data_IF_560727524351
#
_entry.id   IF_560727524351
#
_cell.length_a   1.000
_cell.length_b   1.000
_cell.length_c   1.000
_cell.angle_alpha   90.00
_cell.angle_beta   90.00
_cell.angle_gamma   90.00
#
_symmetry.space_group_name_H-M   'P 1'
#
loop_
_entity.id
_entity.type
_entity.pdbx_description
1 polymer ?
#
# COMPACT_ATOMS: atom_id res chain seq x y z
N UNK A 1 -6.67 0.38 17.66
CA UNK A 1 -5.45 1.39 18.64
C UNK A 1 -4.18 1.98 17.86
N UNK A 2 -4.70 2.98 16.74
CA UNK A 2 -3.14 3.57 16.82
C UNK A 2 -2.16 3.42 17.51
N UNK A 3 -0.72 3.26 17.17
CA UNK A 3 0.51 3.62 18.22
C UNK A 3 0.57 4.68 17.62
N UNK A 4 0.14 6.07 17.91
CA UNK A 4 1.03 7.10 17.73
C UNK A 4 2.43 7.11 18.04
N UNK A 5 3.10 7.27 16.91
CA UNK A 5 4.22 6.80 16.97
C UNK A 5 4.90 8.71 17.63
N UNK A 6 5.45 8.26 19.07
CA UNK A 6 6.30 9.91 19.20
C UNK A 6 6.88 9.78 17.88
N UNK A 7 7.17 10.81 17.40
CA UNK A 7 8.05 11.15 16.14
C UNK A 7 8.85 11.77 16.68
N UNK A 8 10.16 11.11 16.78
CA UNK A 8 11.30 11.29 17.22
C UNK A 8 11.29 13.30 17.22
N UNK A 9 11.79 13.94 18.35
CA UNK A 9 11.35 15.38 18.21
C UNK A 9 12.76 15.53 17.75
N UNK A 10 14.15 14.89 18.16
CA UNK A 10 15.21 15.62 17.87
C UNK A 10 16.12 14.59 17.61
N UNK A 11 16.50 13.87 16.43
CA UNK A 11 16.89 12.87 15.71
C UNK A 11 18.65 12.62 16.62
N UNK A 12 19.15 13.22 17.33
CA UNK A 12 20.56 13.33 17.86
C UNK A 12 20.52 12.71 19.29
N UNK A 13 19.65 13.30 20.27
CA UNK A 13 19.19 12.96 20.82
C UNK A 13 19.29 11.28 21.76
N UNK A 14 19.67 11.40 23.17
CA UNK A 14 20.01 9.73 23.50
C UNK A 14 18.59 8.90 23.55
N UNK A 15 17.60 10.14 23.68
CA UNK A 15 16.32 9.58 23.48
C UNK A 15 15.61 8.41 22.10
N UNK A 16 15.95 9.49 20.89
CA UNK A 16 15.79 8.72 19.56
C UNK A 16 16.48 7.79 19.75
N UNK A 17 17.65 7.85 19.76
CA UNK A 17 19.01 6.77 19.66
C UNK A 17 18.48 5.21 20.07
N UNK A 18 18.24 5.09 21.22
CA UNK A 18 17.72 4.35 22.19
C UNK A 18 16.78 3.64 22.06
N UNK A 19 15.44 4.57 21.18
CA UNK A 19 14.06 4.14 20.37
C UNK A 19 14.59 3.43 18.54
N UNK A 20 15.78 4.48 18.24
CA UNK A 20 16.28 3.61 16.84
C UNK A 20 16.60 1.89 17.18
N UNK A 21 17.49 1.96 18.51
CA UNK A 21 18.26 0.50 18.73
C UNK A 21 17.14 -0.44 18.86
N UNK A 22 15.97 -0.12 19.84
CA UNK A 22 14.91 -1.02 19.81
C UNK A 22 14.01 -1.01 18.87
N UNK A 23 14.38 -0.59 17.88
CA UNK A 23 13.19 -0.56 16.58
C UNK A 23 14.29 -1.71 15.82
N UNK A 24 15.72 -1.49 15.56
CA UNK A 24 16.32 -2.46 15.27
C UNK A 24 16.20 -3.86 15.52
N UNK A 25 16.46 -4.06 16.88
CA UNK A 25 16.38 -5.14 17.58
C UNK A 25 14.85 -5.82 17.61
N UNK A 26 13.79 -5.28 16.93
CA UNK A 26 12.47 -5.35 16.32
C UNK A 26 12.55 -6.40 15.08
N UNK A 27 13.20 -5.43 14.44
CA UNK A 27 13.43 -5.87 12.75
C UNK A 27 14.27 -7.01 12.70
N UNK A 28 15.62 -7.12 13.95
CA UNK A 28 16.48 -8.13 13.72
C UNK A 28 15.45 -9.65 14.30
N UNK A 29 14.52 -9.41 15.18
CA UNK A 29 14.20 -10.68 15.75
C UNK A 29 12.94 -11.00 14.27
N UNK A 30 12.11 -10.01 13.97
CA UNK A 30 11.69 -10.79 12.48
C UNK A 30 12.20 -11.15 11.16
N UNK A 31 13.35 -10.44 11.20
CA UNK A 31 14.36 -11.23 9.78
C UNK A 31 14.83 -12.47 10.72
N UNK A 32 15.25 -12.76 11.61
CA UNK A 32 15.60 -13.91 12.10
C UNK A 32 14.67 -15.09 12.53
N UNK A 33 13.47 -14.89 11.81
CA UNK A 33 12.46 -15.65 12.22
C UNK A 33 11.98 -15.96 10.32
N UNK A 34 12.38 -15.30 9.56
CA UNK A 34 12.53 -15.68 8.27
C UNK A 34 11.40 -14.74 7.33
N UNK A 35 11.53 -13.04 7.92
CA UNK A 35 10.87 -12.15 7.20
C UNK A 35 12.05 -11.78 5.56
N UNK A 36 11.23 -11.76 4.83
CA UNK A 36 12.34 -10.98 3.53
C UNK A 36 12.21 -9.14 4.00
N UNK A 37 12.14 -8.67 4.72
CA UNK A 37 11.88 -7.39 4.71
C UNK A 37 10.48 -6.52 5.43
N UNK A 38 10.18 -5.04 5.20
CA UNK A 38 9.69 -4.57 5.55
C UNK A 38 8.57 -3.47 4.53
N UNK A 39 7.07 -3.68 5.12
CA UNK A 39 6.55 -2.70 4.62
C UNK A 39 6.66 -1.21 5.79
N UNK A 40 6.96 0.01 5.61
CA UNK A 40 6.95 0.71 6.63
C UNK A 40 5.55 2.16 6.46
N UNK A 41 4.66 2.09 7.59
CA UNK A 41 3.77 2.57 7.68
C UNK A 41 4.46 4.20 8.03
N UNK A 42 3.92 5.34 7.62
CA UNK A 42 3.99 6.35 7.13
C UNK A 42 5.36 7.10 7.37
N UNK A 43 6.55 6.22 6.44
CA UNK A 43 7.50 6.87 6.52
C UNK A 43 8.27 7.90 6.65
N UNK A 44 7.55 8.85 6.05
CA UNK A 44 7.90 10.64 5.72
C UNK A 44 7.76 11.00 7.18
N UNK A 45 7.13 10.50 7.64
CA UNK A 45 6.32 11.86 8.58
C UNK A 45 6.94 11.66 9.96
N UNK A 46 7.91 10.51 10.40
CA UNK A 46 8.98 9.96 11.73
C UNK A 46 9.53 11.24 12.20
N UNK A 47 9.97 12.41 11.82
CA UNK A 47 11.47 13.45 12.49
C UNK A 47 9.84 14.93 12.15
N UNK A 48 9.36 15.08 13.31
CA UNK A 48 8.91 15.71 13.73
C UNK A 48 9.33 17.64 12.94
N UNK A 49 8.84 18.69 12.43
CA UNK A 49 9.23 19.93 12.08
C UNK A 49 10.48 20.26 10.64
N UNK A 50 10.52 18.50 10.17
CA UNK A 50 11.33 18.23 9.09
C UNK A 50 10.97 18.54 7.77
N UNK A 51 10.44 19.75 7.76
CA UNK A 51 10.21 20.26 6.21
C UNK A 51 10.57 19.96 4.56
N UNK A 52 12.05 19.86 4.94
CA UNK A 52 12.80 19.53 3.95
C UNK A 52 12.99 17.76 3.67
N UNK A 53 12.36 17.16 4.70
CA UNK A 53 12.41 15.97 4.91
C UNK A 53 14.19 14.98 5.27
N UNK A 54 15.00 16.27 5.54
CA UNK A 54 16.12 15.93 5.67
C UNK A 54 16.46 15.02 6.90
N UNK A 55 15.91 15.16 8.02
CA UNK A 55 16.25 14.03 8.77
C UNK A 55 15.32 12.99 8.86
N UNK A 56 14.59 13.10 8.55
CA UNK A 56 13.59 11.81 7.79
C UNK A 56 14.67 10.76 6.78
N UNK A 57 15.29 11.37 6.16
CA UNK A 57 16.08 10.72 5.21
C UNK A 57 17.17 10.10 6.03
N UNK A 58 18.12 11.09 6.84
CA UNK A 58 19.01 10.09 7.63
C UNK A 58 18.81 9.53 8.57
N UNK A 59 17.65 9.31 9.11
CA UNK A 59 17.21 8.51 9.90
C UNK A 59 16.48 7.05 9.22
N UNK A 60 15.92 7.12 8.29
CA UNK A 60 16.46 5.75 7.39
C UNK A 60 17.79 5.55 7.02
N UNK A 61 18.55 6.06 6.37
CA UNK A 61 20.10 5.94 5.97
C UNK A 61 20.64 5.14 7.06
N UNK A 62 20.51 5.58 8.07
CA UNK A 62 20.71 5.01 9.33
C UNK A 62 20.43 3.22 9.63
N UNK A 63 18.87 3.13 9.40
CA UNK A 63 18.16 1.93 9.59
C UNK A 63 18.74 0.86 8.38
N UNK A 64 18.79 1.47 6.81
CA UNK A 64 19.64 0.94 5.32
C UNK A 64 20.83 0.75 6.23
N UNK A 65 22.01 1.01 6.57
CA UNK A 65 22.94 0.88 7.16
C UNK A 65 23.30 -0.28 7.87
N UNK A 66 22.48 -0.22 9.13
CA UNK A 66 21.92 -1.44 9.79
C UNK A 66 21.59 -2.62 8.81
N UNK A 67 20.82 -2.96 7.97
CA UNK A 67 20.00 -3.94 7.24
C UNK A 67 21.14 -4.55 6.33
N UNK A 68 21.95 -3.73 5.92
CA UNK A 68 23.06 -3.80 4.43
C UNK A 68 24.26 -4.91 5.32
N UNK A 69 24.34 -4.31 6.85
CA UNK A 69 25.42 -4.85 7.54
C UNK A 69 25.16 -6.28 8.59
N UNK A 70 24.12 -6.33 8.45
CA UNK A 70 23.58 -7.76 9.20
C UNK A 70 22.06 -8.69 8.16
N UNK A 71 21.44 -8.07 7.11
CA UNK A 71 20.57 -8.62 6.77
C UNK A 71 20.52 -8.15 5.05
N UNK A 72 21.69 -8.12 4.15
CA UNK A 72 21.93 -7.25 3.01
C UNK A 72 20.87 -8.10 2.30
N UNK A 73 19.86 -9.16 1.93
CA UNK A 73 18.86 -9.54 1.10
C UNK A 73 17.56 -9.00 1.58
N UNK A 74 17.53 -7.98 2.59
CA UNK A 74 15.85 -7.68 2.77
C UNK A 74 15.56 -6.04 2.60
N UNK A 75 14.80 -6.61 1.96
CA UNK A 75 13.78 -5.00 1.33
C UNK A 75 13.30 -4.41 2.25
N UNK A 76 13.11 -3.06 1.92
CA UNK A 76 11.98 -2.07 2.36
C UNK A 76 11.12 -1.47 1.66
N UNK A 77 10.20 -1.32 1.81
CA UNK A 77 9.28 -0.16 0.97
C UNK A 77 8.62 0.19 1.90
N UNK A 78 8.47 1.87 1.55
CA UNK A 78 7.97 2.70 2.02
C UNK A 78 6.62 3.18 1.94
N UNK A 79 5.63 3.56 2.74
CA UNK A 79 4.37 4.57 2.63
C UNK A 79 4.61 6.08 2.99
N UNK A 80 5.07 6.87 1.70
CA UNK A 80 5.91 8.18 1.97
C UNK A 80 4.82 8.62 0.98
N UNK A 81 5.13 8.10 -0.38
CA UNK A 81 4.48 9.20 -1.66
C UNK A 81 5.23 10.45 -2.21
N UNK A 82 6.62 10.19 -1.71
CA UNK A 82 7.48 11.12 -2.14
C UNK A 82 8.97 10.20 -2.64
N UNK A 83 8.87 9.73 -3.91
CA UNK A 83 9.62 8.21 -3.86
C UNK A 83 11.19 9.01 -3.94
N UNK A 84 11.65 10.29 -4.70
CA UNK A 84 12.69 10.71 -4.71
C UNK A 84 13.31 10.61 -3.32
N UNK A 85 12.20 10.96 -2.16
CA UNK A 85 13.09 11.24 -0.76
C UNK A 85 12.99 9.54 -0.67
N UNK A 86 11.98 9.07 -0.50
CA UNK A 86 12.13 7.39 -0.01
C UNK A 86 13.66 6.97 -0.46
N UNK A 87 13.69 7.01 -1.33
CA UNK A 87 14.98 6.41 -2.33
C UNK A 87 16.73 7.34 -1.47
N UNK A 88 16.51 8.18 -1.50
CA UNK A 88 17.43 9.07 -0.73
C UNK A 88 17.82 8.27 0.84
N UNK A 89 16.85 8.10 0.92
CA UNK A 89 16.30 7.63 2.54
C UNK A 89 17.06 5.96 2.94
N UNK A 90 17.06 5.58 2.19
CA UNK A 90 18.00 4.07 1.54
C UNK A 90 16.44 2.63 1.50
N UNK A 91 15.37 3.69 1.28
CA UNK A 91 14.11 2.65 0.74
C UNK A 91 14.42 1.67 -0.30
N UNK A 92 14.08 0.82 -1.00
CA UNK A 92 14.28 0.06 -2.00
C UNK A 92 12.82 0.56 -2.99
N UNK A 93 11.92 0.54 -2.33
CA UNK A 93 10.80 1.03 -3.51
C UNK A 93 9.89 1.97 -2.22
N UNK A 94 8.95 3.04 -3.10
CA UNK A 94 7.70 3.35 -2.32
C UNK A 94 6.21 3.68 -3.17
N UNK A 95 5.35 3.63 -2.21
CA UNK A 95 4.02 3.14 -2.85
C UNK A 95 3.61 4.52 -3.13
N UNK A 96 3.28 4.74 -4.86
CA UNK A 96 2.12 5.79 -5.10
C UNK A 96 0.73 5.62 -4.23
N UNK A 97 0.59 6.88 -3.84
CA UNK A 97 -0.21 7.28 -2.43
C UNK A 97 -1.70 7.51 -3.15
N UNK A 98 -2.77 6.80 -2.80
CA UNK A 98 -4.44 7.26 -3.42
C UNK A 98 -4.64 8.62 -3.05
N UNK A 99 -3.82 9.58 -2.18
CA UNK A 99 -4.49 10.18 -1.69
C UNK A 99 -2.83 11.75 -2.18
N UNK A 100 -3.01 12.72 -2.26
CA UNK A 100 -1.52 13.56 -2.71
C UNK A 100 -1.69 13.74 -4.21
N UNK A 101 -0.50 14.64 -4.28
CA UNK A 101 -0.38 14.95 -6.38
C UNK A 101 0.17 13.74 -7.05
N UNK A 102 -0.49 12.74 -6.84
CA UNK A 102 0.26 11.43 -7.39
C UNK A 102 -0.79 11.26 -8.92
N UNK A 103 -2.14 11.64 -8.68
CA UNK A 103 -3.03 11.77 -9.70
C UNK A 103 -3.40 9.93 -10.02
N UNK A 104 -3.22 8.94 -9.04
CA UNK A 104 -3.20 7.89 -9.28
C UNK A 104 -4.77 7.47 -9.26
N UNK A 105 -6.01 7.80 -8.51
CA UNK A 105 -6.89 8.31 -8.32
C UNK A 105 -7.94 8.04 -9.76
N UNK A 106 -7.16 9.02 -10.90
CA UNK A 106 -7.64 9.08 -12.06
C UNK A 106 -7.65 8.25 -13.11
N UNK A 107 -6.75 6.70 -12.73
CA UNK A 107 -6.96 6.04 -13.46
C UNK A 107 -8.02 4.92 -13.28
N UNK A 108 -8.64 5.00 -11.61
CA UNK A 108 -9.56 3.68 -11.20
C UNK A 108 -10.68 4.28 -10.61
N UNK A 109 -10.40 5.55 -9.95
CA UNK A 109 -11.33 5.20 -8.72
C UNK A 109 -11.91 6.75 -8.54
N UNK A 110 -11.74 7.83 -9.61
CA UNK A 110 -12.41 8.74 -9.47
C UNK A 110 -13.59 8.66 -10.27
N UNK A 111 -14.53 9.48 -10.48
CA UNK A 111 -15.81 9.60 -10.70
C UNK A 111 -16.10 9.17 -12.27
N UNK A 112 -15.39 9.93 -12.51
CA UNK A 112 -14.68 9.17 -14.25
C UNK A 112 -13.08 8.77 -14.58
N UNK A 113 -13.29 7.32 -14.00
CA UNK A 113 -11.63 6.82 -14.00
C UNK A 113 -11.54 6.71 -15.64
N UNK A 114 -10.21 6.83 -15.76
CA UNK A 114 -9.84 6.54 -17.07
C UNK A 114 -10.12 5.23 -17.26
N UNK A 115 -10.29 4.19 -16.66
CA UNK A 115 -10.03 2.81 -17.35
C UNK A 115 -11.43 2.82 -17.48
N UNK A 116 -12.17 3.62 -17.41
CA UNK A 116 -13.62 3.03 -17.25
C UNK A 116 -14.25 3.25 -19.06
N UNK A 117 -14.87 2.29 -19.39
CA UNK A 117 -15.65 2.33 -20.74
C UNK A 117 -16.21 3.36 -20.95
N UNK A 118 -16.49 4.22 -19.95
CA UNK A 118 -17.07 5.55 -20.83
C UNK A 118 -16.39 6.69 -21.63
N UNK A 119 -14.99 6.51 -21.51
CA UNK A 119 -14.44 7.18 -21.79
C UNK A 119 -14.33 8.27 -21.91
N UNK A 120 -14.24 9.16 -20.96
CA UNK A 120 -14.47 10.80 -20.24
C UNK A 120 -13.00 10.73 -19.04
N UNK A 121 -12.70 10.02 -18.57
CA UNK A 121 -11.73 9.72 -18.04
C UNK A 121 -10.00 10.71 -18.86
N UNK A 122 -9.49 11.16 -17.61
CA UNK A 122 -8.06 12.18 -18.51
C UNK A 122 -7.18 11.29 -17.62
N UNK A 123 -5.78 11.05 -18.40
CA UNK A 123 -4.98 10.04 -17.71
C UNK A 123 -3.53 11.50 -17.46
N UNK A 124 -3.52 12.62 -18.24
CA UNK A 124 -2.15 13.20 -18.08
C UNK A 124 -1.89 14.23 -17.20
N UNK A 125 -2.28 14.31 -15.91
CA UNK A 125 -1.80 14.83 -15.00
C UNK A 125 -1.09 13.28 -14.07
N UNK A 126 -1.42 12.16 -14.37
CA UNK A 126 -0.93 10.81 -13.74
C UNK A 126 0.48 10.57 -14.09
N UNK A 127 0.07 11.16 -15.98
CA UNK A 127 1.29 10.51 -16.57
C UNK A 127 2.17 11.59 -16.56
N UNK A 128 2.34 12.97 -16.78
CA UNK A 128 3.05 13.86 -16.08
C UNK A 128 3.70 13.71 -14.75
N UNK A 129 3.38 13.54 -13.29
CA UNK A 129 3.39 13.27 -12.28
C UNK A 129 4.49 11.89 -12.21
N UNK A 130 4.03 11.21 -12.84
CA UNK A 130 4.44 9.66 -12.93
C UNK A 130 6.00 9.64 -13.84
N UNK A 131 6.36 10.62 -14.98
CA UNK A 131 7.50 10.35 -15.55
C UNK A 131 8.05 11.65 -14.71
N UNK A 132 7.84 12.43 -14.02
CA UNK A 132 9.11 13.42 -12.59
C UNK A 132 9.31 12.16 -12.14
N UNK A 133 8.31 11.79 -11.48
CA UNK A 133 9.01 10.54 -10.36
C UNK A 133 9.91 9.78 -10.84
N UNK A 134 9.38 9.11 -11.69
CA UNK A 134 10.69 8.08 -13.05
C UNK A 134 11.81 8.68 -12.85
N UNK A 135 12.38 9.61 -13.59
CA UNK A 135 13.03 10.03 -14.08
C UNK A 135 13.75 10.97 -12.49
N UNK A 136 13.41 11.02 -11.65
CA UNK A 136 14.29 10.94 -10.58
C UNK A 136 14.77 10.11 -9.95
N UNK A 137 14.28 8.59 -10.24
CA UNK A 137 14.16 7.51 -9.04
C UNK A 137 14.87 6.68 -10.26
N UNK A 138 14.89 6.94 -11.74
CA UNK A 138 15.17 5.80 -12.43
C UNK A 138 16.90 5.00 -12.05
N UNK A 139 16.84 3.92 -12.00
CA UNK A 139 18.28 3.10 -11.56
C UNK A 139 18.67 3.34 -10.08
N UNK A 140 17.85 3.84 -9.13
CA UNK A 140 17.90 4.07 -7.64
C UNK A 140 16.91 2.90 -7.30
N UNK A 141 16.11 2.58 -7.21
CA UNK A 141 14.68 1.49 -6.88
C UNK A 141 13.01 1.76 -7.83
N UNK A 142 12.55 1.38 -7.12
CA UNK A 142 11.38 1.34 -7.70
C UNK A 142 9.82 2.19 -7.16
N UNK A 143 9.12 2.47 -8.11
CA UNK A 143 7.89 3.35 -7.69
C UNK A 143 6.55 2.04 -7.51
N UNK A 144 6.44 1.77 -6.78
CA UNK A 144 5.32 0.60 -6.26
C UNK A 144 3.77 1.22 -6.83
N UNK A 145 3.36 0.42 -7.82
CA UNK A 145 1.96 1.01 -8.47
C UNK A 145 1.12 -0.07 -8.07
N UNK A 146 0.47 0.21 -7.05
CA UNK A 146 -0.74 -0.75 -6.53
C UNK A 146 -2.25 -0.88 -6.97
N UNK A 147 -2.83 -2.02 -7.30
CA UNK A 147 -3.80 -2.66 -7.79
C UNK A 147 -5.10 -1.56 -6.64
N UNK A 148 -4.76 -1.69 -5.46
CA UNK A 148 -5.69 -1.34 -3.88
C UNK A 148 -4.75 -1.45 -2.86
N UNK A 149 -5.41 -0.68 -1.70
CA UNK A 149 -5.01 -1.35 -0.39
C UNK A 149 -6.23 -1.43 0.62
N UNK A 150 -5.67 -1.31 1.78
CA UNK A 150 -6.60 -2.14 2.46
C UNK A 150 -7.45 -0.02 3.46
N UNK A 151 -6.80 0.81 2.59
CA UNK A 151 -7.83 2.05 2.75
C UNK A 151 -7.79 2.29 1.54
N UNK A 152 -8.25 2.25 0.47
CA UNK A 152 -9.36 2.26 -0.47
C UNK A 152 -9.74 1.98 -0.98
N UNK A 153 -10.83 2.12 -1.95
CA UNK A 153 -11.93 1.27 -2.61
C UNK A 153 -11.09 0.12 -3.71
N UNK A 154 -11.81 -1.02 -3.74
CA UNK A 154 -11.98 -1.72 -4.50
C UNK A 154 -11.60 -1.56 -5.83
N UNK A 155 -10.83 -2.06 -6.90
CA UNK A 155 -11.16 -1.61 -8.44
C UNK A 155 -12.59 -1.85 -8.60
N UNK A 156 -13.15 -3.04 -8.61
CA UNK A 156 -14.40 -3.36 -9.05
C UNK A 156 -15.51 -2.61 -8.73
N UNK A 157 -15.62 -1.30 -7.67
CA UNK A 157 -16.45 -0.65 -7.41
C UNK A 157 -16.43 0.58 -8.12
N UNK A 158 -15.96 0.62 -9.16
CA UNK A 158 -15.76 1.83 -10.48
C UNK A 158 -15.77 0.91 -11.86
N UNK A 159 -14.82 -0.29 -11.95
CA UNK A 159 -14.61 -0.64 -12.89
C UNK A 159 -15.00 -2.59 -13.39
N UNK A 160 -15.51 -2.80 -14.46
CA UNK A 160 -16.04 -4.17 -14.25
C UNK A 160 -15.66 -5.10 -15.47
N UNK A 161 -15.76 -6.33 -15.15
CA UNK A 161 -15.18 -7.11 -16.30
C UNK A 161 -13.99 -6.41 -17.59
N UNK A 162 -14.03 -6.04 -18.24
CA UNK A 162 -13.13 -6.09 -19.51
C UNK A 162 -12.58 -4.43 -18.76
N UNK A 163 -13.02 -3.77 -18.57
CA UNK A 163 -12.32 -2.46 -17.95
C UNK A 163 -11.28 -2.93 -16.75
N UNK A 164 -11.32 -3.90 -15.86
CA UNK A 164 -10.52 -4.43 -14.76
C UNK A 164 -9.52 -5.23 -15.32
N UNK A 165 -9.57 -5.50 -16.61
CA UNK A 165 -8.07 -6.64 -17.51
C UNK A 165 -7.49 -5.57 -17.79
N UNK A 166 -8.19 -4.37 -18.52
CA UNK A 166 -7.10 -3.82 -19.20
C UNK A 166 -6.53 -2.92 -18.35
N UNK A 167 -7.41 -2.30 -16.63
CA UNK A 167 -6.52 -1.69 -15.79
C UNK A 167 -5.32 -2.55 -15.39
N UNK A 168 -5.36 -4.07 -14.88
CA UNK A 168 -4.42 -4.70 -14.43
C UNK A 168 -3.31 -5.32 -15.81
N UNK A 169 -3.89 -4.83 -17.21
CA UNK A 169 -2.55 -4.65 -18.17
C UNK A 169 -1.80 -3.65 -18.09
N UNK A 170 -1.94 -2.31 -18.02
CA UNK A 170 -1.46 -1.71 -17.49
C UNK A 170 -1.14 -1.69 -16.35
N UNK A 171 -1.68 -2.16 -15.25
CA UNK A 171 -0.15 -2.08 -13.90
C UNK A 171 0.52 -3.31 -14.21
N UNK A 172 0.39 -4.91 -14.88
CA UNK A 172 1.26 -5.17 -15.05
C UNK A 172 2.48 -4.84 -16.03
N UNK A 173 2.24 -4.11 -16.96
CA UNK A 173 3.33 -3.22 -18.01
C UNK A 173 3.78 -2.05 -17.25
N UNK A 174 3.33 -1.06 -16.53
CA UNK A 174 4.32 0.05 -15.88
C UNK A 174 5.68 -0.34 -15.86
N UNK A 175 6.59 0.61 -15.63
CA UNK A 175 7.74 0.70 -15.14
C UNK A 175 7.28 0.52 -13.57
N UNK A 176 8.36 -0.04 -12.95
CA UNK A 176 7.98 -0.30 -11.49
C UNK A 176 7.60 -1.27 -10.84
N UNK A 177 7.04 -1.53 -9.75
CA UNK A 177 6.92 -2.63 -9.00
C UNK A 177 5.19 -2.86 -8.93
N UNK A 178 4.59 -4.11 -9.58
CA UNK A 178 3.13 -3.56 -9.41
C UNK A 178 2.66 -4.42 -8.08
N UNK A 179 2.01 -4.01 -6.98
CA UNK A 179 1.59 -4.72 -6.34
C UNK A 179 -0.19 -4.90 -6.02
N UNK A 180 -0.70 -6.39 -5.93
CA UNK A 180 -1.56 -6.58 -5.91
C UNK A 180 -2.51 -6.71 -5.07
N UNK A 181 -3.58 -5.78 -4.16
CA UNK A 181 -3.88 -5.97 -2.85
C UNK A 181 -5.45 -7.63 -3.33
N UNK A 182 -5.09 -8.33 -2.31
CA UNK A 182 -5.62 -9.42 -2.37
C UNK A 182 -7.11 -9.51 -2.77
N UNK A 183 -7.27 -10.22 -3.67
CA UNK A 183 -9.22 -10.22 -4.58
C UNK A 183 -9.01 -9.35 -5.26
N UNK A 184 -8.23 -7.95 -5.71
CA UNK A 184 -8.79 -7.23 -7.07
C UNK A 184 -8.23 -7.98 -8.03
N UNK A 185 -7.53 -9.13 -7.80
CA UNK A 185 -7.27 -9.75 -9.18
C UNK A 185 -8.42 -10.61 -9.60
N UNK A 186 -9.65 -11.27 -8.46
CA UNK A 186 -10.75 -12.10 -9.09
C UNK A 186 -11.89 -10.68 -9.09
N UNK A 187 -11.31 -9.53 -9.02
CA UNK A 187 -12.77 -8.50 -8.91
C UNK A 187 -13.54 -8.01 -7.79
N UNK A 188 -12.79 -8.79 -6.94
CA UNK A 188 -13.48 -8.58 -5.37
C UNK A 188 -14.68 -7.34 -5.41
N UNK A 189 -15.61 -7.35 -4.87
CA UNK A 189 -16.16 -5.90 -4.94
C UNK A 189 -16.22 -5.49 -3.93
N UNK A 190 -16.56 -3.95 -3.47
CA UNK A 190 -16.28 -3.16 -2.20
C UNK A 190 -17.73 -3.41 -1.46
N UNK A 191 -17.79 -4.11 0.14
CA UNK A 191 -18.93 -4.31 0.79
C UNK A 191 -19.73 -2.75 1.17
N UNK A 192 -20.41 -2.65 0.80
CA UNK A 192 -21.09 -0.92 1.16
C UNK A 192 -21.77 -1.36 2.59
N UNK A 193 -21.70 -0.50 3.16
CA UNK A 193 -22.92 0.18 4.53
C UNK A 193 -22.08 -0.90 5.84
N UNK A 194 -20.77 -0.78 5.19
CA UNK A 194 -20.22 -1.57 6.97
C UNK A 194 -19.68 -0.41 7.68
N UNK A 195 -19.88 -0.15 9.13
CA UNK A 195 -19.55 0.89 9.86
C UNK A 195 -17.68 0.65 10.12
N UNK A 196 -17.01 1.67 10.21
CA UNK A 196 -15.42 1.48 10.58
C UNK A 196 -15.57 1.17 11.91
N UNK A 197 -15.09 0.46 12.06
CA UNK A 197 -14.97 -0.21 13.53
C UNK A 197 -13.63 0.24 13.97
N UNK A 198 -12.61 0.45 13.35
CA UNK A 198 -11.04 1.10 13.65
C UNK A 198 -10.80 2.73 13.98
N UNK A 199 -12.02 3.28 13.25
CA UNK A 199 -12.62 4.95 13.04
C UNK A 199 -12.14 5.17 12.18
N UNK A 200 -11.95 7.12 12.02
CA UNK A 200 -11.49 7.15 10.64
C UNK A 200 -12.61 7.31 9.72
N UNK A 201 -12.29 7.47 7.96
CA UNK A 201 -13.82 7.52 7.21
C UNK A 201 -13.58 6.08 6.66
N UNK A 202 -14.60 5.82 5.79
CA UNK A 202 -14.74 4.19 5.45
C UNK A 202 -14.49 3.78 4.78
N UNK A 203 -13.82 2.48 5.20
CA UNK A 203 -12.63 1.79 4.54
C UNK A 203 -12.85 0.25 4.92
N UNK A 204 -13.86 0.07 5.83
CA UNK A 204 -14.10 -1.26 5.81
C UNK A 204 -14.78 -2.35 4.62
N UNK A 205 -15.26 -2.31 3.99
CA UNK A 205 -15.60 -2.65 2.46
C UNK A 205 -14.57 -3.35 1.72
N UNK A 206 -13.23 -2.78 1.89
CA UNK A 206 -12.45 -3.07 1.42
C UNK A 206 -11.59 -4.44 2.23
N UNK A 207 -11.79 -4.55 2.88
CA UNK A 207 -11.09 -5.56 3.82
C UNK A 207 -11.67 -6.38 4.24
N UNK A 208 -12.58 -7.48 3.50
CA UNK A 208 -13.96 -8.48 3.81
C UNK A 208 -13.16 -9.09 3.27
N UNK A 209 -13.20 -10.59 4.08
CA UNK A 209 -12.75 -11.68 3.36
C UNK A 209 -12.38 -12.21 2.38
N UNK A 210 -11.45 -12.89 2.20
CA UNK A 210 -11.00 -13.50 0.22
C UNK A 210 -11.88 -14.52 0.31
N UNK A 211 -12.27 -14.39 -0.98
CA UNK A 211 -13.10 -15.31 -1.72
C UNK A 211 -12.69 -16.40 -2.32
N UNK A 212 -12.67 -18.01 -1.99
CA UNK A 212 -11.89 -18.98 -2.51
C UNK A 212 -13.13 -19.46 -3.44
N UNK A 213 -13.79 -20.02 -2.73
CA UNK A 213 -14.86 -20.69 -3.47
C UNK A 213 -16.36 -20.53 -3.23
N UNK A 214 -17.53 -21.76 -3.12
CA UNK A 214 -19.06 -20.93 -2.61
C UNK A 214 -18.92 -22.17 -1.80
N UNK A 215 -17.77 -22.63 -0.74
CA UNK A 215 -18.41 -23.02 0.17
C UNK A 215 -18.68 -22.23 2.05
N UNK A 216 -18.90 -22.71 3.17
CA UNK A 216 -19.23 -21.52 4.02
C UNK A 216 -18.20 -20.69 4.30
N UNK A 217 -18.36 -19.57 4.38
CA UNK A 217 -17.50 -18.14 4.30
C UNK A 217 -16.52 -17.97 3.47
N UNK A 218 -16.86 -18.43 2.12
CA UNK A 218 -16.23 -18.79 1.17
C UNK A 218 -15.23 -19.41 0.83
N UNK A 219 -15.14 -20.21 1.65
CA UNK A 219 -13.66 -21.24 2.22
C UNK A 219 -12.77 -20.06 2.85
N UNK A 220 -13.21 -19.24 3.02
CA UNK A 220 -12.37 -18.37 4.05
C UNK A 220 -12.00 -19.17 5.43
N UNK A 221 -12.65 -19.64 6.30
CA UNK A 221 -12.93 -19.68 7.47
C UNK A 221 -14.30 -20.75 7.87
N UNK A 222 -14.33 -21.89 8.61
CA UNK A 222 -15.04 -22.61 9.03
C UNK A 222 -15.53 -22.34 10.21
N UNK A 223 -15.49 -21.07 10.77
CA UNK A 223 -15.99 -20.75 12.12
C UNK A 223 -17.69 -20.08 11.57
N UNK A 224 -18.52 -20.30 12.42
CA UNK A 224 -19.55 -19.44 12.19
C UNK A 224 -20.00 -18.12 11.33
N UNK A 225 -20.56 -17.60 10.26
CA UNK A 225 -20.56 -16.24 9.98
C UNK A 225 -20.43 -15.23 10.96
N UNK A 226 -21.30 -15.26 12.30
CA UNK A 226 -21.23 -14.29 12.85
C UNK A 226 -20.15 -13.87 13.47
N UNK A 227 -18.62 -14.71 13.52
CA UNK A 227 -17.77 -14.48 14.06
C UNK A 227 -16.85 -13.99 13.46
N UNK A 228 -16.85 -13.78 12.30
CA UNK A 228 -16.33 -12.67 11.29
C UNK A 228 -16.21 -11.67 11.92
N UNK A 229 -14.89 -11.13 11.66
CA UNK A 229 -14.49 -9.83 12.24
C UNK A 229 -15.18 -8.84 11.01
N UNK A 230 -14.92 -9.22 9.73
CA UNK A 230 -15.64 -8.22 8.50
C UNK A 230 -16.47 -9.11 7.86
N UNK A 231 -17.76 -9.07 7.44
CA UNK A 231 -18.57 -9.73 6.71
C UNK A 231 -18.30 -9.89 5.54
N UNK A 232 -18.69 -11.21 4.85
CA UNK A 232 -18.30 -11.48 3.12
C UNK A 232 -19.30 -10.36 2.98
N UNK A 233 -18.42 -10.69 1.15
CA UNK A 233 -20.18 -10.06 0.18
C UNK A 233 -21.22 -11.12 0.21
N UNK A 234 -22.32 -10.72 0.41
CA UNK A 234 -23.37 -10.83 0.69
C UNK A 234 -23.98 -11.46 -0.69
N UNK A 235 -23.34 -11.27 -1.98
CA UNK A 235 -24.15 -10.88 -3.41
C UNK A 235 -24.26 -12.86 -3.60
N UNK A 236 -25.27 -13.51 -4.35
CA UNK A 236 -24.91 -14.74 -4.73
C UNK A 236 -24.18 -14.97 -5.86
N UNK A 237 -23.65 -13.98 -6.54
CA UNK A 237 -23.01 -13.69 -7.87
C UNK A 237 -21.68 -13.00 -7.42
N UNK A 238 -21.27 -13.24 -6.11
CA UNK A 238 -19.43 -12.88 -5.79
C UNK A 238 -18.82 -13.40 -6.16
N UNK A 239 -17.56 -13.00 -6.71
CA UNK A 239 -16.75 -13.49 -7.62
C UNK A 239 -15.48 -14.27 -6.50
N UNK A 240 -15.16 -15.67 -7.20
CA UNK A 240 -14.16 -16.94 -6.16
C UNK A 240 -13.40 -16.83 -7.05
N UNK A 241 -12.09 -16.84 -6.56
CA UNK A 241 -11.05 -17.86 -6.64
C UNK A 241 -11.26 -18.97 -7.98
N UNK A 242 -11.99 -19.83 -7.61
CA UNK A 242 -12.45 -21.24 -8.26
C UNK A 242 -13.24 -20.97 -9.50
N UNK A 243 -13.75 -20.25 -9.55
CA UNK A 243 -14.98 -19.82 -10.68
C UNK A 243 -13.99 -18.51 -11.93
N UNK A 244 -12.63 -18.11 -11.50
CA UNK A 244 -11.91 -17.44 -12.45
C UNK A 244 -11.25 -18.44 -13.57
#
# INVERSE_FOLDING_TARGET
TGVQTCALPIFDDEGPQATLAAMEDVMRFWLNMGCDGFRVDMAGSLVKNDQEGKGTIRLWQQVRKFLDAEFPDAAMVSEWGEPDKSLQGGFHMDFLLHFGPSHYNDLFRCDEPFFSKRGKGDISEFVETYKTNYNKTAQKGLICIPSGNHDMDRLARRLQGDELKIAFAFLLSMPGAPFIYYGDEIGMRYVEGLKSVEGGYNRTGSRSPMQWDDSTNAGFSSAPASDLYITMDPGKDRPTAKAQ
#
